data_IF_142702672879
#
_entry.id   IF_142702672879
#
_cell.length_a   1.000
_cell.length_b   1.000
_cell.length_c   1.000
_cell.angle_alpha   90.00
_cell.angle_beta   90.00
_cell.angle_gamma   90.00
#
_symmetry.space_group_name_H-M   'P 1'
#
loop_
_entity.id
_entity.type
_entity.pdbx_description
1 polymer ?
#
# COMPACT_ATOMS: atom_id res chain seq x y z
N UNK A 1 -9.79 31.95 -2.82
CA UNK A 1 -10.41 33.63 -2.09
C UNK A 1 -9.41 33.42 -0.24
N UNK A 2 -8.96 34.71 -0.13
CA UNK A 2 -8.24 34.86 1.30
C UNK A 2 -8.92 34.55 2.57
N UNK A 3 -10.04 35.13 2.76
CA UNK A 3 -10.97 35.11 3.93
C UNK A 3 -10.93 33.37 4.51
N UNK A 4 -10.88 32.39 3.57
CA UNK A 4 -11.43 31.10 3.90
C UNK A 4 -9.86 30.46 5.03
N UNK A 5 -8.68 31.43 4.34
CA UNK A 5 -7.40 30.92 5.12
C UNK A 5 -7.50 31.34 6.37
N UNK A 6 -7.88 32.98 6.23
CA UNK A 6 -7.41 33.34 7.54
C UNK A 6 -8.75 33.05 8.80
N UNK A 7 -9.78 32.93 8.57
CA UNK A 7 -11.21 32.51 9.08
C UNK A 7 -10.49 30.67 9.47
N UNK A 8 -10.08 30.09 8.72
CA UNK A 8 -9.77 28.86 8.91
C UNK A 8 -8.48 28.67 10.19
N UNK A 9 -7.39 29.14 10.09
CA UNK A 9 -6.19 29.06 10.98
C UNK A 9 -6.86 30.03 12.37
N UNK A 10 -7.49 31.37 12.35
CA UNK A 10 -7.97 31.94 13.63
C UNK A 10 -8.85 30.53 14.39
N UNK A 11 -10.15 29.61 13.27
CA UNK A 11 -10.42 29.20 14.44
C UNK A 11 -10.12 27.96 15.09
N UNK A 12 -8.90 27.50 14.39
CA UNK A 12 -8.58 26.19 14.96
C UNK A 12 -7.85 26.58 16.19
N UNK A 13 -7.35 28.07 16.50
CA UNK A 13 -6.21 28.31 17.51
C UNK A 13 -6.53 28.78 18.53
N UNK A 14 -7.69 29.11 17.85
CA UNK A 14 -9.03 29.69 19.29
C UNK A 14 -9.96 28.62 20.08
N UNK A 15 -10.79 27.63 18.98
CA UNK A 15 -10.97 26.61 19.59
C UNK A 15 -9.81 25.59 20.38
N UNK A 16 -8.66 25.27 19.64
CA UNK A 16 -7.75 24.47 20.66
C UNK A 16 -7.70 25.07 22.21
N UNK A 17 -7.24 26.50 21.81
CA UNK A 17 -6.98 27.03 23.41
C UNK A 17 -7.70 26.99 24.40
N UNK A 18 -9.54 27.11 23.81
CA UNK A 18 -10.73 27.18 24.74
C UNK A 18 -10.86 25.58 25.34
N UNK A 19 -10.72 24.87 24.16
CA UNK A 19 -10.66 23.45 24.80
C UNK A 19 -10.42 22.83 26.16
N UNK A 20 -8.64 23.06 25.79
CA UNK A 20 -7.69 22.87 26.84
C UNK A 20 -7.88 24.00 28.07
N UNK A 21 -8.77 24.68 28.32
CA UNK A 21 -8.82 25.57 29.12
C UNK A 21 -9.86 25.74 29.76
N UNK A 22 -11.37 24.54 29.04
CA UNK A 22 -12.39 24.26 29.58
C UNK A 22 -12.20 22.57 30.26
N UNK A 23 -11.27 22.18 30.27
CA UNK A 23 -10.87 20.94 30.89
C UNK A 23 -11.48 19.82 29.98
N UNK A 24 -12.11 20.26 28.59
CA UNK A 24 -12.35 18.85 27.83
C UNK A 24 -11.31 17.68 27.78
N UNK A 25 -10.17 17.89 27.22
CA UNK A 25 -9.16 17.21 26.99
C UNK A 25 -7.62 17.96 27.47
N UNK A 26 -7.20 16.86 28.05
CA UNK A 26 -5.66 17.24 28.90
C UNK A 26 -4.05 17.10 27.82
N UNK A 27 -3.68 18.34 27.71
CA UNK A 27 -2.82 18.79 26.97
C UNK A 27 -1.62 17.78 26.52
N UNK A 28 -1.61 16.72 27.68
CA UNK A 28 -0.90 15.64 26.38
C UNK A 28 -1.55 14.77 25.55
N UNK A 29 -3.30 14.60 25.66
CA UNK A 29 -3.83 13.68 24.70
C UNK A 29 -4.14 15.24 23.66
N UNK A 30 -3.86 15.96 23.13
CA UNK A 30 -3.94 16.91 22.06
C UNK A 30 -2.24 16.88 21.09
N UNK A 31 -1.68 16.29 22.51
CA UNK A 31 -0.31 15.84 21.67
C UNK A 31 -0.06 14.76 20.45
N UNK A 32 -0.83 13.58 21.33
CA UNK A 32 -1.15 12.51 20.65
C UNK A 32 -1.57 12.25 19.27
N UNK A 33 -2.82 13.09 19.86
CA UNK A 33 -4.13 13.63 18.39
C UNK A 33 -3.31 14.17 16.99
N UNK A 34 -2.37 15.05 17.62
CA UNK A 34 -1.95 15.63 16.55
C UNK A 34 -0.88 14.76 15.73
N UNK A 35 -0.23 13.97 16.39
CA UNK A 35 0.61 12.65 15.54
C UNK A 35 0.00 11.80 14.90
N UNK A 36 -1.21 11.66 15.04
CA UNK A 36 -2.02 10.73 14.72
C UNK A 36 -2.70 11.31 13.09
N UNK A 37 -3.42 12.23 13.70
CA UNK A 37 -3.84 12.98 12.56
C UNK A 37 -2.89 13.86 11.29
N UNK A 38 -1.40 13.92 11.96
CA UNK A 38 -0.56 14.08 10.72
C UNK A 38 -0.05 12.79 10.27
N UNK A 39 -0.01 11.60 10.59
CA UNK A 39 0.07 10.38 10.24
C UNK A 39 -0.92 9.78 8.83
N UNK A 40 -1.84 10.49 9.17
CA UNK A 40 -3.31 10.27 8.75
C UNK A 40 -3.24 11.12 7.26
N UNK A 41 -2.37 12.17 7.27
CA UNK A 41 -1.93 12.71 6.00
C UNK A 41 -0.82 12.49 4.91
N UNK A 42 -0.20 11.36 5.60
CA UNK A 42 0.52 10.85 4.54
C UNK A 42 0.06 10.21 3.81
N UNK A 43 -1.27 9.48 3.40
CA UNK A 43 -2.34 8.69 2.49
C UNK A 43 -2.07 9.07 1.25
N UNK A 44 -0.97 8.86 0.12
CA UNK A 44 -1.05 9.63 -0.99
C UNK A 44 -2.35 9.80 -1.74
N UNK A 45 -3.18 8.43 -1.73
CA UNK A 45 -4.34 8.23 -2.57
C UNK A 45 -5.95 9.17 -2.11
N UNK A 46 -6.41 9.85 -2.70
CA UNK A 46 -7.47 10.38 -2.16
C UNK A 46 -8.65 9.45 -2.67
N UNK A 47 -8.99 8.71 -3.40
CA UNK A 47 -9.98 7.75 -3.67
C UNK A 47 -9.95 6.84 -2.82
N UNK A 48 -9.33 5.85 -1.91
CA UNK A 48 -8.84 5.56 -0.72
C UNK A 48 -9.54 5.99 0.36
N UNK A 49 -9.86 7.79 0.32
CA UNK A 49 -9.88 8.17 2.03
C UNK A 49 -11.57 8.00 2.23
N UNK A 50 -12.32 8.01 0.84
CA UNK A 50 -13.82 7.98 0.77
C UNK A 50 -13.99 6.30 1.53
N UNK A 51 -13.24 5.53 1.36
CA UNK A 51 -13.36 4.03 1.31
C UNK A 51 -12.60 4.02 3.17
N UNK A 52 -11.83 4.20 3.19
CA UNK A 52 -11.12 4.23 4.36
C UNK A 52 -12.36 5.21 5.45
N UNK A 53 -12.93 5.76 5.17
CA UNK A 53 -13.98 6.56 6.02
C UNK A 53 -15.10 5.27 6.29
N UNK A 54 -15.59 5.22 4.84
CA UNK A 54 -16.80 4.02 5.14
C UNK A 54 -16.13 2.92 6.43
N UNK A 55 -15.47 2.25 5.84
CA UNK A 55 -14.81 1.47 6.41
C UNK A 55 -14.51 1.41 8.33
N UNK A 56 -13.48 2.30 8.53
CA UNK A 56 -14.21 2.62 9.72
C UNK A 56 -15.06 2.87 10.82
N UNK A 57 -16.55 3.53 9.94
CA UNK A 57 -17.95 3.31 10.48
C UNK A 57 -18.47 1.94 10.98
N UNK A 58 -18.11 1.21 9.77
CA UNK A 58 -17.90 -0.14 9.67
C UNK A 58 -17.86 -0.91 10.91
N UNK A 59 -16.45 -0.43 11.09
CA UNK A 59 -15.73 -1.32 12.23
C UNK A 59 -16.34 -0.44 13.43
N UNK A 60 -16.43 1.05 13.63
CA UNK A 60 -17.24 1.30 14.69
C UNK A 60 -18.38 0.68 14.88
N UNK A 61 -19.42 0.59 14.25
CA UNK A 61 -20.39 0.22 14.60
C UNK A 61 -20.64 -1.94 14.95
N UNK A 62 -19.45 -2.21 14.33
CA UNK A 62 -19.45 -3.55 14.99
C UNK A 62 -18.72 -3.44 16.41
N UNK A 63 -17.96 -2.91 16.88
CA UNK A 63 -17.34 -2.44 18.05
C UNK A 63 -18.08 -2.08 19.29
N UNK A 64 -19.31 -1.13 18.65
CA UNK A 64 -20.49 -0.33 18.86
C UNK A 64 -21.32 -1.90 19.65
N UNK A 65 -22.04 -2.69 18.61
CA UNK A 65 -22.68 -3.90 19.16
C UNK A 65 -22.26 -5.14 19.85
N UNK A 66 -20.93 -5.32 19.52
CA UNK A 66 -20.04 -6.22 20.14
C UNK A 66 -18.43 -6.25 20.96
N UNK A 67 -18.23 -4.73 21.26
CA UNK A 67 -17.46 -4.07 21.99
C UNK A 67 -16.05 -4.83 21.73
N UNK A 68 -15.28 -4.95 22.25
CA UNK A 68 -13.55 -5.83 21.57
C UNK A 68 -13.86 -6.90 20.71
N UNK A 69 -14.97 -7.86 21.29
CA UNK A 69 -14.64 -9.08 20.06
C UNK A 69 -15.30 -8.37 19.07
N UNK A 70 -15.99 -7.27 18.71
CA UNK A 70 -16.60 -6.79 17.35
C UNK A 70 -15.50 -6.61 16.37
N UNK A 71 -14.51 -5.75 17.15
CA UNK A 71 -13.01 -5.56 16.42
C UNK A 71 -11.99 -6.54 16.02
N UNK A 72 -12.35 -7.59 16.73
CA UNK A 72 -11.48 -8.64 16.76
C UNK A 72 -11.99 -9.21 15.60
N UNK A 73 -13.40 -9.75 15.15
CA UNK A 73 -14.15 -9.96 14.18
C UNK A 73 -14.05 -8.83 12.66
N UNK A 74 -14.08 -7.74 12.87
CA UNK A 74 -14.23 -7.23 11.89
C UNK A 74 -12.90 -6.97 11.06
N UNK A 75 -11.75 -7.05 11.66
CA UNK A 75 -10.67 -6.77 11.78
C UNK A 75 -9.91 -8.23 10.84
N UNK A 76 -10.78 -9.70 11.50
CA UNK A 76 -10.18 -10.49 11.04
C UNK A 76 -11.19 -11.16 9.13
N UNK A 77 -11.80 -10.30 9.18
CA UNK A 77 -13.12 -10.13 8.14
C UNK A 77 -12.63 -8.98 7.12
N UNK A 78 -11.75 -8.17 7.46
CA UNK A 78 -11.40 -6.91 6.55
C UNK A 78 -9.78 -7.61 6.30
N UNK A 79 -9.19 -8.41 6.67
CA UNK A 79 -7.68 -9.55 6.31
C UNK A 79 -8.36 -10.17 5.32
N UNK A 80 -9.73 -11.39 5.63
CA UNK A 80 -10.44 -12.23 4.24
C UNK A 80 -9.98 -11.01 2.96
N UNK A 81 -11.43 -9.65 2.70
CA UNK A 81 -11.38 -9.11 1.94
C UNK A 81 -10.18 -8.79 1.30
N UNK A 82 -9.11 -8.76 2.18
CA UNK A 82 -7.67 -7.60 1.55
C UNK A 82 -7.14 -9.03 0.80
N UNK A 83 -7.23 -9.54 1.23
CA UNK A 83 -6.78 -11.12 0.13
C UNK A 83 -6.96 -11.64 -0.56
N UNK A 84 -8.70 -11.17 -0.82
CA UNK A 84 -9.58 -11.87 -2.09
C UNK A 84 -9.45 -10.69 -3.21
N UNK A 85 -9.47 -9.67 -2.39
CA UNK A 85 -8.98 -8.48 -3.89
C UNK A 85 -7.62 -8.37 -4.51
N UNK A 86 -8.15 -8.62 -5.65
CA UNK A 86 -6.62 -9.09 -7.09
C UNK A 86 -6.72 -7.45 -7.55
N UNK A 87 -5.25 -6.84 -7.13
CA UNK A 87 -5.02 -5.51 -8.14
C UNK A 87 -3.75 -6.13 -9.09
N UNK A 88 -4.29 -5.84 -10.50
CA UNK A 88 -3.67 -5.92 -11.46
C UNK A 88 -2.68 -7.85 -11.66
N UNK A 89 -3.26 -8.78 -11.18
CA UNK A 89 -3.65 -9.82 -11.64
C UNK A 89 -2.21 -10.47 -10.51
N UNK A 90 -2.24 -9.66 -9.20
CA UNK A 90 -0.95 -9.92 -7.81
C UNK A 90 -1.92 -10.02 -6.67
N UNK A 91 -1.85 -10.31 -5.45
CA UNK A 91 -2.91 -10.20 -4.32
C UNK A 91 -2.61 -8.84 -3.58
N UNK A 92 -3.24 -8.27 -3.29
CA UNK A 92 -3.61 -7.23 -2.79
C UNK A 92 -2.61 -6.94 -1.70
N UNK A 93 -2.30 -8.34 -1.01
CA UNK A 93 -1.28 -7.91 0.36
C UNK A 93 0.05 -8.73 -0.44
N UNK A 94 0.48 -8.67 -1.43
CA UNK A 94 1.72 -9.37 -1.47
C UNK A 94 2.54 -8.13 -1.15
N UNK A 95 3.80 -8.18 -0.28
CA UNK A 95 4.53 -10.14 -0.02
C UNK A 95 3.90 -10.75 1.21
N UNK A 96 2.91 -10.34 2.03
CA UNK A 96 2.25 -11.25 3.19
C UNK A 96 1.55 -12.15 2.41
N UNK A 97 1.41 -12.46 1.00
CA UNK A 97 0.84 -13.61 0.59
C UNK A 97 1.30 -13.68 -0.75
N UNK A 98 2.23 -14.58 -1.29
CA UNK A 98 3.01 -15.62 -1.12
C UNK A 98 4.30 -15.05 -0.35
N UNK A 99 3.91 -15.82 0.84
CA UNK A 99 5.14 -15.58 1.74
C UNK A 99 6.66 -15.93 1.25
N UNK A 100 7.63 -14.80 1.00
CA UNK A 100 8.67 -14.79 0.42
C UNK A 100 9.70 -13.63 1.04
N UNK A 101 10.64 -14.56 1.59
CA UNK A 101 11.69 -13.74 2.37
C UNK A 101 12.42 -12.62 1.53
N UNK A 102 12.67 -13.02 0.12
CA UNK A 102 13.69 -11.88 -0.69
C UNK A 102 12.58 -10.80 -1.11
N UNK A 103 11.35 -10.75 -1.04
CA UNK A 103 10.22 -9.49 -1.67
C UNK A 103 10.17 -8.71 -0.29
N UNK A 104 10.41 -9.37 0.95
CA UNK A 104 10.19 -8.43 2.28
C UNK A 104 11.43 -7.37 2.29
N UNK A 105 12.39 -8.20 1.57
CA UNK A 105 13.61 -6.96 2.00
C UNK A 105 13.56 -5.44 0.71
N UNK A 106 13.31 -5.95 -0.34
CA UNK A 106 12.97 -5.18 -1.53
C UNK A 106 11.61 -4.19 -1.07
N UNK A 107 10.52 -4.52 -0.68
CA UNK A 107 9.36 -3.95 0.42
C UNK A 107 9.97 -2.93 1.56
N UNK A 108 10.60 -3.56 2.02
CA UNK A 108 11.37 -2.53 2.79
C UNK A 108 11.90 -1.59 2.71
N UNK A 109 13.16 -1.73 2.11
CA UNK A 109 14.60 -1.41 1.53
C UNK A 109 14.27 -1.33 -0.03
N UNK A 110 13.11 -0.25 -0.59
CA UNK A 110 12.89 0.15 -1.65
C UNK A 110 13.63 0.51 -2.57
N UNK A 111 14.83 -0.31 -3.37
CA UNK A 111 16.02 -0.11 -4.17
C UNK A 111 15.49 0.71 -5.53
N UNK A 112 16.36 1.78 -6.19
CA UNK A 112 16.33 2.86 -6.99
C UNK A 112 16.15 2.35 -8.07
N UNK A 113 14.45 2.81 -9.06
CA UNK A 113 14.48 2.13 -9.78
C UNK A 113 15.34 2.22 -11.15
N UNK A 114 16.69 2.37 -11.30
CA UNK A 114 17.69 1.89 -12.23
C UNK A 114 17.90 0.47 -12.54
N UNK A 115 17.66 -0.09 -11.05
CA UNK A 115 17.61 -1.84 -11.32
C UNK A 115 16.65 -2.56 -11.46
N UNK A 116 15.45 -2.44 -11.97
CA UNK A 116 14.16 -2.75 -12.49
C UNK A 116 14.71 -4.04 -13.72
N UNK A 117 15.61 -4.15 -13.91
CA UNK A 117 16.03 -5.50 -15.00
C UNK A 117 15.83 -7.04 -14.99
N UNK A 118 15.50 -7.13 -13.81
CA UNK A 118 15.32 -8.76 -13.44
C UNK A 118 13.19 -8.04 -13.22
N UNK A 119 12.94 -8.91 -14.29
CA UNK A 119 11.37 -8.94 -13.89
C UNK A 119 10.84 -9.70 -12.70
N UNK A 120 9.67 -8.57 -11.62
CA UNK A 120 9.38 -9.55 -10.52
C UNK A 120 8.89 -10.82 -10.71
N UNK A 121 9.67 -11.84 -9.85
CA UNK A 121 8.99 -13.69 -10.05
C UNK A 121 7.80 -13.55 -10.22
N UNK A 122 7.03 -12.83 -9.69
CA UNK A 122 5.31 -12.54 -10.03
C UNK A 122 5.11 -12.47 -11.47
N UNK A 123 5.91 -11.84 -12.06
CA UNK A 123 5.76 -11.52 -13.57
C UNK A 123 6.33 -12.60 -14.59
N UNK A 124 7.19 -13.58 -14.06
CA UNK A 124 7.33 -14.61 -14.47
C UNK A 124 6.12 -15.86 -15.03
N UNK A 125 6.09 -15.78 -16.23
CA UNK A 125 4.92 -16.90 -16.99
C UNK A 125 5.63 -18.36 -16.04
N UNK A 126 4.38 -18.81 -15.36
CA UNK A 126 4.88 -19.96 -14.31
C UNK A 126 4.56 -21.21 -15.85
N UNK A 127 5.90 -21.55 -16.23
CA UNK A 127 6.24 -22.44 -17.73
C UNK A 127 6.68 -23.71 -17.10
N UNK A 128 5.77 -24.55 -16.44
CA UNK A 128 5.55 -26.07 -16.14
C UNK A 128 4.64 -26.81 -16.32
N UNK A 129 4.24 -27.82 -16.78
CA UNK A 129 5.47 -28.49 -17.93
C UNK A 129 4.06 -29.55 -19.41
N UNK A 130 4.17 -29.75 -20.58
CA UNK A 130 4.95 -31.04 -21.19
C UNK A 130 5.34 -30.84 -22.30
N UNK A 131 6.85 -30.39 -22.26
CA UNK A 131 7.09 -31.03 -24.10
C UNK A 131 8.83 -30.37 -24.32
N UNK A 132 8.93 -29.30 -23.62
CA UNK A 132 10.58 -28.27 -24.31
C UNK A 132 10.80 -27.61 -23.17
N UNK A 133 12.30 -27.86 -23.08
CA UNK A 133 13.41 -27.11 -22.18
C UNK A 133 14.73 -27.86 -23.02
N UNK A 134 15.41 -26.96 -23.31
CA UNK A 134 16.01 -25.78 -22.79
C UNK A 134 16.44 -24.70 -23.89
N UNK A 135 16.26 -23.36 -24.11
CA UNK A 135 16.49 -22.39 -25.11
C UNK A 135 16.10 -20.78 -24.31
N UNK A 136 16.54 -20.13 -23.87
CA UNK A 136 16.85 -18.94 -23.56
C UNK A 136 17.46 -18.87 -21.93
N UNK A 137 18.51 -18.96 -21.87
CA UNK A 137 19.64 -17.90 -20.89
C UNK A 137 20.53 -17.22 -21.80
N UNK A 138 20.58 -15.66 -21.46
CA UNK A 138 21.04 -14.99 -23.08
C UNK A 138 22.76 -15.03 -22.81
N UNK A 139 23.24 -15.24 -23.69
CA UNK A 139 24.80 -14.97 -23.94
C UNK A 139 25.18 -14.59 -25.23
N UNK A 140 25.17 -13.77 -25.01
CA UNK A 140 26.02 -12.35 -26.38
C UNK A 140 26.29 -13.16 -27.75
N UNK A 141 25.30 -12.78 -28.62
CA UNK A 141 25.35 -12.80 -29.94
C UNK A 141 26.38 -12.06 -30.66
N UNK A 142 27.82 -13.09 -30.73
CA UNK A 142 29.00 -11.87 -31.75
C UNK A 142 28.04 -12.01 -32.76
N UNK A 143 28.55 -10.46 -33.47
CA UNK A 143 27.66 -10.48 -34.88
C UNK A 143 28.92 -10.57 -35.44
N UNK A 144 29.01 -12.16 -36.38
CA UNK A 144 29.35 -12.95 -37.10
C UNK A 144 28.82 -12.26 -38.48
N UNK A 145 29.65 -11.46 -38.50
CA UNK A 145 29.88 -10.87 -39.94
C UNK A 145 30.40 -11.97 -41.30
N UNK A 146 29.36 -12.21 -42.14
CA UNK A 146 30.21 -12.58 -43.66
C UNK A 146 30.02 -14.58 -43.89
N UNK A 147 29.07 -14.99 -44.53
CA UNK A 147 29.29 -16.38 -44.92
C UNK A 147 27.95 -16.10 -46.31
N UNK A 148 28.11 -15.64 -47.32
CA UNK A 148 28.40 -15.75 -48.63
C UNK A 148 28.33 -17.39 -48.88
N UNK A 149 27.05 -17.67 -49.35
CA UNK A 149 27.15 -18.17 -50.70
C UNK A 149 25.81 -18.17 -51.85
N UNK A 150 25.90 -18.53 -53.26
CA UNK A 150 25.40 -17.96 -54.66
C UNK A 150 24.89 -19.26 -54.94
N UNK A 151 23.71 -18.80 -55.40
CA UNK A 151 22.64 -19.51 -56.37
C UNK A 151 21.65 -20.00 -55.52
N UNK A 152 20.79 -19.24 -56.31
CA UNK A 152 19.19 -19.96 -56.18
C UNK A 152 18.42 -18.69 -57.00
#
# INVERSE_FOLDING_TARGET
KPLATTIGTVGAIVVGTAVVKAGFVSPQIIVVMTLTALSFFTAPSYDLTGTWRLLSWVMLVAAFVYGIYGLVLATIGLTIKLVTETSLGVPYLTPLAPFRAVDWADALWRKPWAHFVERRTEARPQDARWGQTPSQQPASVPLQRGQIDPRA
#
